data_IF_449676110134
#
_entry.id   IF_449676110134
#
_cell.length_a   1.000
_cell.length_b   1.000
_cell.length_c   1.000
_cell.angle_alpha   90.00
_cell.angle_beta   90.00
_cell.angle_gamma   90.00
#
_symmetry.space_group_name_H-M   'P 1'
#
loop_
_entity.id
_entity.type
_entity.pdbx_description
1 polymer ?
#
# COMPACT_ATOMS: atom_id res chain seq x y z
N UNK A 1 -3.11 -5.19 -27.36
CA UNK A 1 -3.69 -5.60 -26.02
C UNK A 1 -3.06 -5.49 -24.95
N UNK A 2 -2.24 -6.53 -24.93
CA UNK A 2 -1.08 -6.87 -23.51
C UNK A 2 -0.67 -6.33 -23.24
N UNK A 3 0.13 -5.36 -24.17
CA UNK A 3 1.34 -4.42 -24.22
C UNK A 3 0.60 -3.25 -23.20
N UNK A 4 -0.94 -2.55 -24.01
CA UNK A 4 -1.30 -1.41 -23.25
C UNK A 4 -1.90 -1.88 -21.65
N UNK A 5 -2.36 -3.03 -21.51
CA UNK A 5 -2.96 -3.52 -20.21
C UNK A 5 -1.87 -3.71 -19.28
N UNK A 6 -0.41 -4.13 -19.76
CA UNK A 6 0.66 -4.05 -19.02
C UNK A 6 1.02 -2.67 -18.59
N UNK A 7 0.94 -1.72 -19.13
CA UNK A 7 1.28 -0.55 -19.52
C UNK A 7 0.27 0.63 -18.26
N UNK A 8 -0.63 0.16 -18.28
CA UNK A 8 -1.77 0.92 -17.65
C UNK A 8 -1.93 -0.44 -16.09
N UNK A 9 -1.51 -1.50 -16.03
CA UNK A 9 -1.34 -2.04 -14.81
C UNK A 9 -0.34 -1.84 -14.19
N UNK A 10 0.96 -1.12 -14.75
CA UNK A 10 2.33 -0.55 -14.26
C UNK A 10 2.42 0.81 -13.58
N UNK A 11 1.23 1.60 -14.36
CA UNK A 11 1.06 3.13 -14.18
C UNK A 11 0.00 2.82 -13.26
N UNK A 12 -0.77 2.57 -12.90
CA UNK A 12 -1.92 2.60 -11.69
C UNK A 12 -1.56 1.76 -10.21
N UNK A 13 -0.23 1.29 -10.20
CA UNK A 13 0.60 0.06 -9.15
C UNK A 13 1.23 1.20 -8.76
N UNK A 14 1.67 2.30 -9.33
CA UNK A 14 3.10 3.46 -8.81
C UNK A 14 2.31 3.74 -7.36
N UNK A 15 0.75 4.88 -7.89
CA UNK A 15 0.73 5.44 -6.73
C UNK A 15 0.37 4.55 -5.66
N UNK A 16 -0.40 3.38 -5.63
CA UNK A 16 -0.60 2.62 -3.84
C UNK A 16 0.93 1.77 -3.67
N UNK A 17 1.68 1.83 -4.44
CA UNK A 17 2.74 1.09 -4.08
C UNK A 17 3.76 2.49 -3.58
N UNK A 18 3.76 3.42 -3.85
CA UNK A 18 4.30 4.46 -3.67
C UNK A 18 4.14 5.05 -2.07
N UNK A 19 2.76 5.32 -2.25
CA UNK A 19 1.77 5.86 -0.58
C UNK A 19 2.27 4.52 0.28
N UNK A 20 2.02 3.64 0.37
CA UNK A 20 2.25 2.27 1.31
C UNK A 20 3.85 2.24 1.21
N UNK A 21 4.87 2.06 0.71
CA UNK A 21 5.81 2.01 0.89
C UNK A 21 6.35 2.89 1.83
N UNK A 22 6.13 4.54 1.29
CA UNK A 22 6.49 5.70 2.20
C UNK A 22 5.63 5.59 3.93
N UNK A 23 4.65 5.58 3.74
CA UNK A 23 3.66 5.13 5.21
C UNK A 23 4.56 3.70 5.82
N UNK A 24 5.03 2.97 5.38
CA UNK A 24 5.80 1.60 6.22
C UNK A 24 7.13 2.14 6.19
N UNK A 25 7.87 2.72 5.55
CA UNK A 25 9.12 3.96 5.98
C UNK A 25 8.67 5.04 7.04
N UNK A 26 7.73 5.66 7.16
CA UNK A 26 7.64 6.39 8.04
C UNK A 26 6.66 5.81 9.51
N UNK A 27 6.47 4.33 9.72
CA UNK A 27 5.84 3.98 10.42
C UNK A 27 6.63 4.48 11.84
N UNK A 28 8.14 4.28 12.10
CA UNK A 28 8.22 4.56 13.32
C UNK A 28 8.24 6.31 13.74
N UNK A 29 8.17 6.96 13.19
CA UNK A 29 7.54 8.11 13.79
C UNK A 29 6.49 8.22 14.20
N UNK A 30 5.09 7.47 13.74
CA UNK A 30 3.79 7.45 14.25
C UNK A 30 3.73 6.26 14.95
N UNK A 31 4.10 5.29 15.01
CA UNK A 31 3.89 4.29 16.29
C UNK A 31 4.87 3.69 17.24
N UNK A 32 5.88 5.10 16.99
CA UNK A 32 7.17 4.82 18.14
C UNK A 32 8.01 3.75 17.81
N UNK A 33 9.33 3.98 18.91
CA UNK A 33 10.71 3.20 18.60
C UNK A 33 10.26 1.71 19.34
N UNK A 34 10.13 0.66 18.26
CA UNK A 34 9.82 -0.82 18.82
C UNK A 34 9.70 -1.72 17.43
N UNK A 35 9.62 -1.24 16.43
CA UNK A 35 9.59 -2.29 15.62
C UNK A 35 10.75 -3.03 15.03
N UNK A 36 9.94 -4.08 15.65
CA UNK A 36 10.97 -5.54 15.23
C UNK A 36 11.53 -5.80 13.93
N UNK A 37 10.83 -5.47 12.58
CA UNK A 37 11.02 -5.41 11.44
C UNK A 37 12.06 -4.43 10.77
N UNK A 38 13.34 -4.33 10.31
CA UNK A 38 13.75 -3.60 9.28
C UNK A 38 12.86 -2.39 8.56
N UNK A 39 14.03 -1.24 7.98
CA UNK A 39 12.95 -0.21 7.40
C UNK A 39 12.70 -0.94 5.97
N UNK A 40 13.25 -1.73 5.24
CA UNK A 40 13.00 -1.90 4.05
C UNK A 40 12.08 -3.03 4.35
N UNK A 41 11.82 -4.35 5.03
CA UNK A 41 10.68 -4.89 5.08
C UNK A 41 9.16 -4.24 5.55
N UNK A 42 9.11 -3.12 6.17
CA UNK A 42 7.83 -2.21 6.95
C UNK A 42 7.06 -1.81 5.80
N UNK A 43 8.57 -0.95 4.79
CA UNK A 43 8.16 -0.33 3.19
C UNK A 43 7.07 -1.50 2.24
N UNK A 44 8.08 -2.65 2.41
CA UNK A 44 7.20 -3.39 1.29
C UNK A 44 6.58 -4.06 1.64
N UNK A 45 6.12 -4.41 3.12
CA UNK A 45 4.84 -5.12 3.61
C UNK A 45 3.20 -3.92 3.47
N UNK A 46 3.98 -2.54 3.91
CA UNK A 46 2.97 -1.70 3.68
C UNK A 46 2.59 -1.46 2.12
N UNK A 47 3.67 -1.38 1.82
CA UNK A 47 3.43 -0.81 0.15
C UNK A 47 2.30 -2.56 -0.86
N UNK A 48 2.92 -4.08 -0.41
CA UNK A 48 2.11 -4.80 -1.02
C UNK A 48 0.82 -5.02 -0.27
N UNK A 49 0.55 -4.17 0.61
CA UNK A 49 -1.10 -4.20 1.44
C UNK A 49 -1.79 -3.17 0.53
N UNK A 50 -1.31 -1.80 0.84
CA UNK A 50 -1.30 -1.01 -0.05
C UNK A 50 -2.17 -1.31 -1.52
N UNK A 51 -1.22 -1.97 -1.87
CA UNK A 51 -1.44 -2.30 -3.71
C UNK A 51 -1.99 -3.85 -3.97
N UNK A 52 -2.56 -4.67 -3.16
CA UNK A 52 -2.89 -5.66 -2.90
C UNK A 52 -4.64 -5.01 -2.72
N UNK A 53 -5.31 -4.33 -1.60
CA UNK A 53 -5.83 -3.15 -1.45
C UNK A 53 -7.03 -2.34 -2.62
N UNK A 54 -6.09 -2.16 -3.69
CA UNK A 54 -5.93 -1.04 -4.22
C UNK A 54 -6.38 -1.95 -5.69
N UNK A 55 -5.81 -3.27 -5.98
CA UNK A 55 -5.94 -4.47 -7.12
C UNK A 55 -7.76 -5.26 -6.83
N UNK A 56 -7.81 -5.14 -5.60
CA UNK A 56 -9.07 -5.91 -5.43
C UNK A 56 -10.27 -4.99 -5.24
N UNK A 57 -10.23 -3.73 -5.15
CA UNK A 57 -11.49 -2.76 -5.09
C UNK A 57 -11.30 -2.06 -6.94
N UNK A 58 -10.34 -2.17 -7.36
CA UNK A 58 -10.11 -0.93 -9.27
C UNK A 58 -10.29 -2.62 -9.40
N UNK A 59 -9.34 -3.12 -9.89
CA UNK A 59 -9.28 -4.53 -10.67
C UNK A 59 -10.50 -5.46 -10.35
N UNK A 60 -11.41 -5.79 -8.65
CA UNK A 60 -12.45 -6.06 -9.00
C UNK A 60 -13.62 -5.59 -9.69
N UNK A 61 -13.51 -4.12 -9.56
CA UNK A 61 -14.28 -3.03 -10.57
C UNK A 61 -15.07 -2.77 -9.54
N UNK A 62 -15.03 -2.88 -8.11
CA UNK A 62 -16.04 -2.46 -7.16
C UNK A 62 -16.14 -1.30 -7.01
N UNK A 63 -14.56 -0.45 -7.33
CA UNK A 63 -14.64 1.68 -6.90
C UNK A 63 -14.09 1.57 -8.63
N UNK A 64 -14.19 3.29 -8.67
CA UNK A 64 -13.50 3.63 -10.03
C UNK A 64 -11.96 4.07 -9.46
N UNK A 65 -11.14 3.72 -10.55
CA UNK A 65 -9.99 3.89 -10.41
C UNK A 65 -9.71 5.66 -9.88
N UNK A 66 -8.78 6.18 -8.94
CA UNK A 66 -8.55 7.59 -8.34
C UNK A 66 -10.04 8.09 -7.80
N UNK A 67 -11.08 7.08 -7.63
CA UNK A 67 -12.26 7.70 -6.28
C UNK A 67 -11.23 7.97 -5.12
N UNK A 68 -12.27 8.44 -4.36
CA UNK A 68 -12.12 9.05 -2.49
C UNK A 68 -11.54 7.86 -1.81
N UNK A 69 -12.34 6.46 -2.42
CA UNK A 69 -12.73 5.28 -1.72
C UNK A 69 -11.58 4.67 -1.67
N UNK A 70 -11.00 4.66 -2.79
CA UNK A 70 -9.63 3.59 -3.32
C UNK A 70 -8.40 4.55 -2.47
N UNK A 71 -8.16 6.04 -2.64
CA UNK A 71 -7.39 6.10 -1.89
C UNK A 71 -7.32 5.96 -0.41
N UNK A 72 -8.48 6.29 0.18
CA UNK A 72 -8.80 5.68 1.18
C UNK A 72 -8.49 4.16 1.48
N UNK A 73 -8.99 3.30 1.48
CA UNK A 73 -8.38 2.41 1.59
C UNK A 73 -6.86 1.67 1.31
N UNK A 74 -6.31 2.14 0.19
CA UNK A 74 -4.72 2.33 0.25
C UNK A 74 -4.08 3.00 1.30
N UNK A 75 -4.43 4.05 1.73
CA UNK A 75 -4.13 4.28 3.00
C UNK A 75 -4.35 4.09 4.76
N UNK A 76 -5.37 2.93 4.64
CA UNK A 76 -6.23 2.58 5.60
C UNK A 76 -5.40 1.04 5.74
N UNK A 77 -5.21 0.43 4.66
CA UNK A 77 -4.57 -0.87 4.54
C UNK A 77 -2.79 -0.55 4.55
N UNK A 78 -2.05 0.62 4.08
CA UNK A 78 -0.69 1.19 4.46
C UNK A 78 -0.92 1.10 5.94
N UNK A 79 -1.31 2.07 6.78
CA UNK A 79 -1.30 2.16 7.81
C UNK A 79 -1.91 1.12 8.87
N UNK A 80 -2.67 -0.10 8.68
CA UNK A 80 -2.77 -0.68 9.52
C UNK A 80 -1.36 -2.06 9.14
N UNK A 81 -0.92 -2.44 7.99
CA UNK A 81 0.51 -3.20 7.90
C UNK A 81 1.42 -2.59 8.69
N UNK A 82 1.47 -1.33 8.31
CA UNK A 82 2.64 -0.27 9.30
C UNK A 82 2.66 -0.35 10.67
N UNK A 83 1.37 -0.71 11.21
CA UNK A 83 0.72 -1.06 12.77
C UNK A 83 1.13 -2.20 12.70
N UNK A 84 0.51 -3.34 12.51
CA UNK A 84 1.34 -5.07 12.00
C UNK A 84 2.64 -5.26 12.07
N UNK A 85 3.52 -4.33 11.53
CA UNK A 85 5.08 -4.81 11.26
C UNK A 85 5.71 -4.14 12.52
N UNK A 86 5.14 -3.06 13.13
CA UNK A 86 5.34 -2.46 14.37
C UNK A 86 5.28 -2.95 15.73
N UNK A 87 4.42 -3.42 15.97
CA UNK A 87 3.95 -4.04 16.96
C UNK A 87 3.43 -5.73 17.30
N UNK A 88 3.88 -6.21 15.85
CA UNK A 88 3.93 -8.09 16.04
C UNK A 88 4.76 -8.97 15.20
N UNK A 89 6.43 -7.94 15.92
CA UNK A 89 7.13 -8.91 15.20
C UNK A 89 8.52 -8.92 16.20
#
# INVERSE_FOLDING_TARGET
MISIFFLWFAQTSIMPLFVGMLTGALAPWAWGKGCGLSSTRRALRAGIAAWIAHLALVGGGIVREGSIVDYAAVVLMSAMASELSCRWC
#
